data_IF_431450972711
#
_entry.id   IF_431450972711
#
_cell.length_a   1.000
_cell.length_b   1.000
_cell.length_c   1.000
_cell.angle_alpha   90.00
_cell.angle_beta   90.00
_cell.angle_gamma   90.00
#
_symmetry.space_group_name_H-M   'P 1'
#
loop_
_entity.id
_entity.type
_entity.pdbx_description
1 polymer ?
#
# COMPACT_ATOMS: atom_id res chain seq x y z
N UNK A 1 2.23 14.10 -29.80
CA UNK A 1 2.54 12.82 -29.09
C UNK A 1 1.63 12.72 -27.88
N UNK A 2 0.76 11.88 -27.77
CA UNK A 2 -0.52 11.75 -27.03
C UNK A 2 0.22 10.81 -25.69
N UNK A 3 1.09 11.47 -24.68
CA UNK A 3 1.24 10.56 -23.61
C UNK A 3 -0.18 9.78 -22.96
N UNK A 4 -0.16 8.61 -23.20
CA UNK A 4 -0.80 7.77 -22.88
C UNK A 4 -1.18 8.04 -21.01
N UNK A 5 -1.63 8.78 -20.72
CA UNK A 5 -1.54 8.87 -18.97
C UNK A 5 -2.02 7.92 -18.39
N UNK A 6 -1.40 6.29 -17.94
CA UNK A 6 -1.90 5.46 -17.38
C UNK A 6 -2.59 5.63 -16.48
N UNK A 7 -4.24 4.93 -16.29
CA UNK A 7 -5.32 5.05 -16.08
C UNK A 7 -5.01 4.80 -14.25
N UNK A 8 -4.88 5.61 -13.43
CA UNK A 8 -5.03 5.42 -11.83
C UNK A 8 -6.31 4.88 -11.27
N UNK A 9 -6.45 3.65 -10.97
CA UNK A 9 -7.16 3.07 -9.85
C UNK A 9 -8.10 3.51 -8.71
N UNK A 10 -9.03 4.15 -8.56
CA UNK A 10 -9.21 4.78 -7.65
C UNK A 10 -10.18 4.16 -6.53
N UNK A 11 -9.48 4.01 -5.14
CA UNK A 11 -10.23 3.49 -4.37
C UNK A 11 -11.04 4.74 -3.23
N UNK A 12 -12.08 3.90 -2.21
CA UNK A 12 -12.20 5.19 -1.09
C UNK A 12 -11.86 4.02 0.20
N UNK A 13 -11.55 4.78 1.15
CA UNK A 13 -10.87 3.97 2.28
C UNK A 13 -12.20 4.34 3.88
N UNK A 14 -12.63 3.39 4.16
CA UNK A 14 -13.45 3.46 5.34
C UNK A 14 -12.94 3.03 6.44
N UNK A 15 -12.99 4.02 7.45
CA UNK A 15 -12.56 2.95 8.97
C UNK A 15 -13.53 3.68 9.79
N UNK A 16 -14.18 2.33 10.68
CA UNK A 16 -14.71 2.32 11.51
C UNK A 16 -14.34 1.61 13.05
N UNK A 17 -13.95 2.84 13.94
CA UNK A 17 -14.12 2.51 15.14
C UNK A 17 -15.20 1.50 15.69
N UNK A 18 -14.54 0.47 16.40
CA UNK A 18 -15.13 -0.86 16.81
C UNK A 18 -15.01 -0.92 18.57
N UNK A 19 -15.93 -1.57 18.98
CA UNK A 19 -16.52 -1.99 20.29
C UNK A 19 -16.40 -0.35 21.48
N UNK A 20 -17.22 0.40 20.79
CA UNK A 20 -17.93 1.80 21.49
C UNK A 20 -19.10 2.24 21.02
N UNK A 21 -19.64 2.87 22.63
CA UNK A 21 -20.83 2.92 22.34
C UNK A 21 -21.32 4.96 21.18
N UNK A 22 -19.99 5.35 20.42
CA UNK A 22 -19.89 6.60 20.07
C UNK A 22 -19.46 6.26 19.16
N UNK A 23 -19.63 5.25 17.85
CA UNK A 23 -18.29 4.83 17.05
C UNK A 23 -18.10 6.02 15.92
N UNK A 24 -16.77 6.54 15.64
CA UNK A 24 -16.15 6.97 14.89
C UNK A 24 -16.02 6.88 13.46
N UNK A 25 -16.04 7.16 12.71
CA UNK A 25 -16.14 6.82 10.95
C UNK A 25 -14.70 7.95 10.40
N UNK A 26 -14.24 7.54 9.48
CA UNK A 26 -13.22 8.20 8.97
C UNK A 26 -13.52 7.54 7.22
N UNK A 27 -13.55 8.29 6.59
CA UNK A 27 -13.78 8.25 4.74
C UNK A 27 -12.45 9.27 4.46
N UNK A 28 -11.98 8.78 3.26
CA UNK A 28 -10.85 9.33 2.56
C UNK A 28 -11.15 8.42 1.14
N UNK A 29 -10.60 9.07 0.21
CA UNK A 29 -10.58 8.57 -1.29
C UNK A 29 -9.10 9.23 -1.55
N UNK A 30 -8.48 7.51 -2.24
CA UNK A 30 -7.42 7.64 -2.80
C UNK A 30 -6.81 7.07 -4.47
N UNK A 31 -6.13 7.38 -5.32
CA UNK A 31 -5.56 7.15 -6.62
C UNK A 31 -4.31 6.41 -6.34
N UNK A 32 -4.26 4.98 -7.14
CA UNK A 32 -3.28 4.21 -6.72
C UNK A 32 -2.70 4.01 -8.72
N UNK A 33 -1.12 3.98 -8.86
CA UNK A 33 -0.82 2.93 -10.05
C UNK A 33 -1.16 1.62 -10.12
N UNK A 34 -0.93 1.21 -9.21
CA UNK A 34 -1.32 -0.84 -8.63
C UNK A 34 -2.72 -0.69 -8.37
N UNK A 35 -2.94 -2.29 -8.87
CA UNK A 35 -4.37 -2.76 -8.34
C UNK A 35 -4.02 -3.45 -6.95
N UNK A 36 -4.75 -2.86 -6.08
CA UNK A 36 -4.60 -3.02 -4.73
C UNK A 36 -5.27 -4.11 -4.01
N UNK A 37 -6.10 -4.93 -4.97
CA UNK A 37 -6.24 -6.42 -4.83
C UNK A 37 -5.38 -7.08 -5.27
N UNK A 38 -5.37 -7.41 -7.03
CA UNK A 38 -3.72 -8.34 -7.16
C UNK A 38 -2.53 -7.98 -6.06
N UNK A 39 -2.00 -6.78 -5.15
CA UNK A 39 -1.14 -6.73 -4.89
C UNK A 39 -1.39 -7.46 -3.49
N UNK A 40 -2.67 -7.56 -2.87
CA UNK A 40 -3.07 -7.92 -1.58
C UNK A 40 -3.27 -9.51 -2.03
N UNK A 41 -3.93 -10.52 -3.44
CA UNK A 41 -3.49 -11.35 -3.42
C UNK A 41 -2.40 -12.09 -3.63
N UNK A 42 -1.71 -11.71 -4.29
CA UNK A 42 0.03 -11.78 -4.52
C UNK A 42 0.48 -11.60 -3.03
N UNK A 43 0.39 -11.14 -2.52
CA UNK A 43 1.26 -10.90 -0.81
C UNK A 43 0.51 -12.19 -0.33
N UNK A 44 -0.88 -12.42 -0.24
CA UNK A 44 -1.18 -13.90 0.09
C UNK A 44 -1.06 -15.04 0.35
N UNK A 45 -0.77 -15.01 -1.90
CA UNK A 45 0.21 -16.52 -2.07
C UNK A 45 1.62 -16.62 -2.08
N UNK A 46 2.36 -15.38 -1.54
CA UNK A 46 3.63 -15.43 -2.00
C UNK A 46 4.36 -15.10 -0.89
N UNK A 47 3.91 -14.37 0.13
CA UNK A 47 4.62 -13.59 1.25
C UNK A 47 4.78 -14.66 2.35
N UNK A 48 4.37 -15.71 2.63
CA UNK A 48 4.67 -16.49 3.59
C UNK A 48 3.78 -15.97 5.22
N UNK A 49 2.95 -15.20 5.00
CA UNK A 49 2.36 -14.60 6.04
C UNK A 49 0.82 -14.97 5.87
N UNK A 50 0.38 -15.25 6.96
CA UNK A 50 -1.28 -15.48 7.50
C UNK A 50 -1.94 -14.63 6.38
N UNK A 51 -3.34 -14.70 6.13
CA UNK A 51 -3.67 -13.87 4.87
C UNK A 51 -4.65 -12.57 5.60
N UNK A 52 -4.73 -12.61 7.08
CA UNK A 52 -5.47 -11.41 7.05
C UNK A 52 -4.14 -10.33 7.50
N UNK A 53 -3.02 -11.07 8.13
CA UNK A 53 -1.50 -10.41 8.09
C UNK A 53 -1.37 -9.62 6.26
N UNK A 54 -1.51 -10.63 5.77
CA UNK A 54 -0.76 -10.08 4.43
C UNK A 54 -1.83 -9.13 3.83
N UNK A 55 -2.79 -8.62 3.96
CA UNK A 55 -4.09 -7.98 3.68
C UNK A 55 -3.68 -6.57 4.00
N UNK A 56 -3.33 -6.64 5.86
CA UNK A 56 -2.82 -5.46 6.52
C UNK A 56 -1.82 -4.79 5.82
N UNK A 57 -0.92 -6.01 5.54
CA UNK A 57 0.70 -5.46 4.77
C UNK A 57 0.47 -4.76 3.34
N UNK A 58 -0.31 -5.26 2.84
CA UNK A 58 -0.77 -4.66 1.20
C UNK A 58 -1.26 -3.50 1.45
N UNK A 59 -2.20 -3.12 1.99
CA UNK A 59 -3.02 -2.44 2.29
C UNK A 59 -1.79 -1.29 2.50
N UNK A 60 -1.20 -1.53 3.48
CA UNK A 60 -0.30 -0.41 4.43
C UNK A 60 0.27 -0.22 3.61
N UNK A 61 1.48 -0.87 2.47
CA UNK A 61 1.96 -0.65 2.00
C UNK A 61 1.62 0.02 0.35
N UNK A 62 1.02 -0.18 0.22
CA UNK A 62 -0.34 1.11 -1.20
C UNK A 62 -0.47 2.52 -0.42
N UNK A 63 -0.57 2.48 0.86
CA UNK A 63 -1.53 3.97 1.05
C UNK A 63 0.05 4.70 1.37
N UNK A 64 1.11 3.82 2.07
CA UNK A 64 2.15 4.76 2.28
C UNK A 64 3.14 4.65 1.10
N UNK A 65 3.53 4.07 0.50
CA UNK A 65 4.35 3.32 -0.39
C UNK A 65 4.71 5.05 -1.07
N UNK A 66 3.47 5.33 -2.31
CA UNK A 66 2.97 6.51 -2.91
C UNK A 66 3.03 7.70 -2.72
N UNK A 67 2.87 7.66 -0.79
CA UNK A 67 2.76 9.19 -0.44
C UNK A 67 4.66 9.63 -0.04
N UNK A 68 5.26 8.60 0.55
CA UNK A 68 7.09 8.43 0.29
C UNK A 68 7.45 8.58 -0.96
N UNK A 69 6.77 7.98 -1.96
CA UNK A 69 7.93 8.73 -3.38
C UNK A 69 7.11 9.84 -3.52
N UNK A 70 6.42 10.46 -3.57
CA UNK A 70 6.26 12.21 -3.98
C UNK A 70 6.47 12.53 -3.10
N UNK A 71 6.63 12.42 -1.75
CA UNK A 71 7.39 13.43 -0.78
C UNK A 71 8.99 12.70 -0.76
N UNK A 72 9.70 11.93 -1.44
CA UNK A 72 10.77 11.26 -0.91
C UNK A 72 12.39 12.34 -0.72
N UNK A 73 11.74 13.83 -0.67
CA UNK A 73 12.81 14.65 -0.48
C UNK A 73 12.09 15.37 1.39
N UNK A 74 11.08 15.10 1.74
CA UNK A 74 10.61 15.42 3.45
C UNK A 74 11.46 14.83 4.12
N UNK A 75 11.88 15.81 5.15
CA UNK A 75 13.13 15.10 6.28
C UNK A 75 12.58 14.34 6.98
N UNK A 76 11.62 13.74 7.15
CA UNK A 76 10.74 12.63 7.91
C UNK A 76 11.13 11.47 7.27
N UNK A 77 10.70 11.55 5.56
CA UNK A 77 11.37 10.18 4.63
C UNK A 77 12.41 10.35 4.50
N UNK A 78 13.41 11.19 4.23
CA UNK A 78 14.65 11.47 3.35
C UNK A 78 15.37 9.91 3.68
N UNK A 79 15.85 9.60 5.54
CA UNK A 79 16.37 8.54 5.95
C UNK A 79 15.93 7.44 5.81
N UNK A 80 14.74 7.17 6.07
CA UNK A 80 14.01 6.18 5.97
C UNK A 80 13.85 5.17 4.59
N UNK A 81 13.84 6.51 3.41
CA UNK A 81 13.60 6.17 1.65
C UNK A 81 14.30 4.63 1.79
N UNK A 82 15.45 4.77 1.92
CA UNK A 82 16.60 3.83 1.44
C UNK A 82 16.29 2.03 2.23
N UNK A 83 16.28 2.01 3.23
CA UNK A 83 15.53 1.03 4.00
C UNK A 83 13.98 0.69 3.24
N UNK A 84 13.09 1.89 3.37
CA UNK A 84 12.06 1.35 2.79
C UNK A 84 12.18 0.37 1.19
N UNK A 85 12.81 1.21 0.33
CA UNK A 85 13.17 0.72 -0.70
C UNK A 85 14.34 -0.93 -0.44
N UNK A 86 14.87 -1.20 -0.15
CA UNK A 86 15.42 -2.49 0.36
C UNK A 86 14.36 -4.04 0.61
N UNK A 87 13.44 -3.29 1.67
CA UNK A 87 12.44 -3.83 2.16
C UNK A 87 11.21 -4.34 0.76
N UNK A 88 10.94 -3.39 -0.11
CA UNK A 88 10.20 -3.63 -0.62
C UNK A 88 10.73 -4.22 -2.21
N UNK A 89 11.92 -4.31 -2.42
CA UNK A 89 12.89 -4.91 -3.21
C UNK A 89 12.51 -6.88 -2.75
N UNK A 90 12.85 -7.09 -1.60
CA UNK A 90 12.94 -8.44 -1.30
C UNK A 90 11.46 -8.81 -1.10
N UNK A 91 10.41 -7.93 -0.41
CA UNK A 91 8.81 -8.26 -0.57
C UNK A 91 8.68 -8.70 -1.74
N UNK A 92 8.93 -8.04 -2.56
CA UNK A 92 8.28 -8.62 -4.22
C UNK A 92 9.59 -9.47 -4.99
N UNK A 93 11.10 -9.62 -4.62
CA UNK A 93 11.30 -11.12 -5.04
C UNK A 93 11.08 -11.95 -3.85
N UNK A 94 10.79 -12.12 -2.78
CA UNK A 94 9.91 -13.60 -2.42
C UNK A 94 8.31 -13.65 -2.60
N UNK A 95 7.88 -12.60 -3.13
CA UNK A 95 6.31 -12.89 -3.78
C UNK A 95 6.55 -13.08 -5.52
N UNK A 96 7.50 -13.02 -6.18
CA UNK A 96 7.90 -13.80 -7.55
C UNK A 96 8.14 -14.94 -7.26
N UNK A 97 9.28 -15.47 -6.63
CA UNK A 97 9.54 -16.73 -6.37
C UNK A 97 8.74 -17.95 -5.60
N UNK A 98 7.98 -17.60 -4.84
CA UNK A 98 6.49 -18.33 -4.97
C UNK A 98 5.53 -18.78 -5.80
#
# INVERSE_FOLDING_TARGET
MTTRTRKENGYRITIEELDTEAPKTMVFEYQDREDLFTVVEKLKQGSGLEENIATKVGVALRLLGPVMMQNRKHDLFIDFMPHFKAFMHKLKATVKAS
#
